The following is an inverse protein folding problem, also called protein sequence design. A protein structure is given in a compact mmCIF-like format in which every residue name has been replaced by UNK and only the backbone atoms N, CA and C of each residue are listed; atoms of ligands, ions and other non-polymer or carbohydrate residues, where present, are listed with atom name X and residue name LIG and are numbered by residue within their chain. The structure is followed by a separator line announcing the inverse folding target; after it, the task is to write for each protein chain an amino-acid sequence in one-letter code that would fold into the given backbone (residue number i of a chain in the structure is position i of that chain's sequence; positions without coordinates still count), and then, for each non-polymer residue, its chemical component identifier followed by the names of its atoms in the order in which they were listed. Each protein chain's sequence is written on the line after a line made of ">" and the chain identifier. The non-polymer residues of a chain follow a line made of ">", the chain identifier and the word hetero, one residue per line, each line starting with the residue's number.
data_IF_210002959620
#
_entry.id   IF_210002959620
#
_cell.length_a   1.000
_cell.length_b   1.000
_cell.length_c   1.000
_cell.angle_alpha   90.00
_cell.angle_beta   90.00
_cell.angle_gamma   90.00
#
_symmetry.space_group_name_H-M   'P 1'
#
loop_
_entity.id
_entity.type
_entity.pdbx_description
1 polymer ?
#
# COMPACT_ATOMS: atom_id res chain seq x y z
N UNK A 1 -2.64 19.49 -2.77
CA UNK A 1 -4.15 20.14 -2.99
C UNK A 1 -4.51 19.09 -4.67
N UNK A 2 -3.20 19.78 -5.63
CA UNK A 2 -3.40 18.93 -6.83
C UNK A 2 -3.37 17.43 -7.03
N UNK A 3 -2.36 16.66 -5.83
CA UNK A 3 -2.51 15.32 -5.85
C UNK A 3 -3.64 14.79 -5.32
N UNK A 4 -4.25 15.61 -4.05
CA UNK A 4 -5.41 14.99 -3.43
C UNK A 4 -6.56 14.84 -4.50
N UNK A 5 -6.71 16.05 -4.97
CA UNK A 5 -8.00 16.04 -5.66
C UNK A 5 -8.02 15.05 -7.16
N UNK A 6 -6.74 14.83 -7.45
CA UNK A 6 -6.53 13.52 -8.61
C UNK A 6 -6.71 11.91 -7.90
N UNK A 7 -6.38 12.09 -6.20
CA UNK A 7 -6.65 10.74 -5.70
C UNK A 7 -8.18 10.78 -5.35
N UNK A 8 -9.02 11.55 -5.48
CA UNK A 8 -10.31 11.82 -5.11
C UNK A 8 -10.98 11.54 -6.50
N UNK A 9 -10.62 11.62 -7.66
CA UNK A 9 -11.33 11.67 -8.99
C UNK A 9 -10.68 11.14 -10.20
N UNK A 10 -9.50 10.94 -10.12
CA UNK A 10 -8.42 10.64 -11.33
C UNK A 10 -7.32 9.83 -10.94
N UNK A 11 -8.12 8.75 -9.88
CA UNK A 11 -6.54 7.83 -8.98
C UNK A 11 -5.71 7.62 -10.12
N UNK A 12 -5.83 7.01 -11.43
CA UNK A 12 -4.42 6.69 -12.65
C UNK A 12 -3.72 7.93 -13.28
N UNK A 13 -3.99 9.12 -12.67
CA UNK A 13 -3.51 10.46 -13.33
C UNK A 13 -2.67 10.75 -11.57
N UNK A 14 -3.18 10.57 -10.52
CA UNK A 14 -2.39 10.35 -9.40
C UNK A 14 -1.15 9.54 -9.39
N UNK A 15 -1.74 7.92 -9.68
CA UNK A 15 -0.44 6.98 -9.77
C UNK A 15 0.49 7.55 -10.33
N UNK A 16 0.45 7.75 -11.62
CA UNK A 16 1.41 8.50 -12.77
C UNK A 16 2.19 9.80 -11.90
N UNK A 17 1.60 10.60 -11.36
CA UNK A 17 2.38 11.68 -10.46
C UNK A 17 3.41 11.37 -9.22
N UNK A 18 2.71 10.41 -8.86
CA UNK A 18 3.55 9.53 -7.76
C UNK A 18 4.54 8.85 -7.79
N UNK A 19 4.43 8.21 -9.11
CA UNK A 19 5.30 7.83 -9.86
C UNK A 19 6.72 8.28 -10.35
N UNK A 20 6.21 9.76 -10.21
CA UNK A 20 6.99 10.70 -10.64
C UNK A 20 8.72 11.09 -10.25
N UNK A 21 9.69 11.68 -9.89
CA UNK A 21 10.97 11.44 -9.61
C UNK A 21 10.33 12.99 -8.77
N UNK A 22 10.29 13.96 -8.91
CA UNK A 22 9.70 15.37 -9.32
C UNK A 22 8.55 15.23 -7.65
N UNK A 23 7.75 14.11 -7.44
CA UNK A 23 6.46 14.26 -6.38
C UNK A 23 7.44 13.19 -5.17
N UNK A 24 9.12 12.94 -5.40
CA UNK A 24 9.80 12.41 -4.32
C UNK A 24 10.33 13.69 -3.22
N UNK A 25 10.25 14.64 -3.78
CA UNK A 25 11.51 16.06 -3.35
C UNK A 25 10.32 16.78 -2.45
N UNK A 26 8.64 16.48 -2.28
CA UNK A 26 7.62 17.25 -1.76
C UNK A 26 7.20 17.41 -0.52
N UNK A 27 7.76 17.95 0.67
CA UNK A 27 6.72 17.60 1.75
C UNK A 27 5.48 17.68 1.63
N UNK A 28 4.77 16.33 1.87
CA UNK A 28 3.79 16.15 2.28
C UNK A 28 3.13 15.24 3.24
N UNK A 29 2.19 15.64 4.24
CA UNK A 29 1.71 14.41 5.23
C UNK A 29 1.64 12.59 4.70
N UNK A 30 2.37 11.81 4.63
CA UNK A 30 2.31 10.77 4.30
C UNK A 30 1.46 9.96 4.82
N UNK A 31 0.73 10.26 5.48
CA UNK A 31 -0.39 8.96 6.26
C UNK A 31 -1.26 9.59 5.72
N UNK A 32 -1.84 11.02 5.47
CA UNK A 32 -2.99 11.58 4.66
C UNK A 32 -2.98 10.79 3.24
N UNK A 33 -1.64 10.68 2.72
CA UNK A 33 -1.49 10.86 1.40
C UNK A 33 -2.10 9.11 0.99
N UNK A 34 -1.46 8.32 1.82
CA UNK A 34 -1.73 6.53 2.16
C UNK A 34 -2.82 6.38 2.10
N UNK A 35 -3.66 6.78 3.17
CA UNK A 35 -5.26 7.17 3.06
C UNK A 35 -5.97 7.32 1.84
N UNK A 36 -5.71 8.63 1.03
CA UNK A 36 -5.89 9.15 0.10
C UNK A 36 -5.88 7.63 -1.46
N UNK A 37 -4.85 7.39 -1.36
CA UNK A 37 -4.08 6.53 -2.17
C UNK A 37 -4.96 4.99 -1.88
N UNK A 38 -5.31 4.97 -0.75
CA UNK A 38 -6.17 3.44 0.05
C UNK A 38 -7.30 3.53 -0.93
N UNK A 39 -7.82 4.36 -0.34
CA UNK A 39 -9.50 4.67 -0.92
C UNK A 39 -9.63 4.62 -2.75
N UNK A 40 -8.83 5.17 -3.12
CA UNK A 40 -8.39 5.10 -4.92
C UNK A 40 -8.05 3.72 -5.25
N UNK A 41 -7.64 2.74 -4.27
CA UNK A 41 -7.90 1.14 -4.46
C UNK A 41 -5.73 1.27 -4.73
N UNK A 42 -4.88 2.40 -4.90
CA UNK A 42 -3.68 2.49 -4.86
C UNK A 42 -2.96 1.61 -3.81
N UNK A 43 -3.13 0.57 -3.79
CA UNK A 43 -2.12 -0.22 -2.68
C UNK A 43 -0.90 -0.37 -2.38
N UNK A 44 -0.41 -0.53 -3.93
CA UNK A 44 1.27 -0.74 -3.19
C UNK A 44 1.30 0.78 -3.55
N UNK A 45 0.89 2.02 -3.71
CA UNK A 45 1.47 3.28 -2.95
C UNK A 45 0.94 3.74 -1.85
N UNK A 46 -0.22 3.16 -1.37
CA UNK A 46 -0.13 3.18 -0.03
C UNK A 46 0.65 2.73 0.71
N UNK A 47 1.60 1.60 0.22
CA UNK A 47 2.15 0.85 1.27
C UNK A 47 3.23 1.46 1.17
N UNK A 48 3.63 2.02 0.38
CA UNK A 48 5.24 2.94 0.20
C UNK A 48 5.35 4.32 1.20
N UNK A 49 4.12 4.64 1.57
CA UNK A 49 3.53 5.68 2.93
C UNK A 49 3.03 5.11 4.20
N UNK A 50 2.34 4.05 4.27
CA UNK A 50 2.18 3.36 5.36
C UNK A 50 3.44 3.12 5.93
N UNK A 51 3.48 3.16 7.65
CA UNK A 51 4.84 3.14 8.70
C UNK A 51 4.02 2.26 9.53
N UNK A 52 2.64 2.72 10.19
CA UNK A 52 2.04 2.06 11.12
C UNK A 52 1.97 0.15 10.47
N UNK A 53 2.06 -0.50 11.59
CA UNK A 53 1.96 -1.64 11.12
C UNK A 53 0.60 -2.71 10.75
N UNK A 54 -0.20 -1.79 11.41
CA UNK A 54 -1.69 -1.96 11.60
C UNK A 54 -2.41 -2.14 10.45
N UNK A 55 -2.16 -0.48 9.49
CA UNK A 55 -2.56 -0.16 8.42
C UNK A 55 -1.56 -0.73 6.94
N UNK A 56 -0.55 -1.33 7.13
CA UNK A 56 0.28 -2.23 6.53
C UNK A 56 -0.39 -3.53 6.49
N UNK A 57 -0.70 -4.06 7.45
CA UNK A 57 -1.58 -5.16 7.37
C UNK A 57 -2.68 -5.43 6.77
N UNK A 58 -3.39 -4.33 6.69
CA UNK A 58 -4.70 -4.00 6.37
C UNK A 58 -4.56 -3.98 4.66
N UNK A 59 -3.78 -3.14 4.39
CA UNK A 59 -3.48 -2.93 2.91
C UNK A 59 -2.88 -3.84 1.94
N UNK A 60 -1.96 -5.01 2.78
CA UNK A 60 -1.57 -5.97 2.26
C UNK A 60 -2.92 -6.70 2.02
N UNK A 61 -4.09 -7.27 3.10
CA UNK A 61 -4.84 -8.06 3.24
C UNK A 61 -6.17 -7.51 2.01
N UNK A 62 -6.31 -6.13 2.24
CA UNK A 62 -7.11 -5.78 0.81
C UNK A 62 -6.43 -5.89 -0.39
N UNK A 63 -5.07 -5.66 -0.62
CA UNK A 63 -4.66 -5.83 -2.17
C UNK A 63 -4.82 -6.97 -2.43
N UNK A 64 -4.55 -8.08 -1.77
CA UNK A 64 -3.97 -9.70 -1.79
C UNK A 64 -5.57 -10.02 -2.36
N UNK A 65 -6.24 -9.55 -1.64
CA UNK A 65 -8.07 -10.32 -1.70
C UNK A 65 -8.23 -9.87 -2.90
N UNK A 66 -8.37 -8.79 -3.46
CA UNK A 66 -8.65 -7.88 -4.63
C UNK A 66 -8.05 -8.44 -5.81
N UNK A 67 -6.68 -9.22 -5.73
CA UNK A 67 -5.76 -9.26 -7.19
C UNK A 67 -4.87 -8.46 -7.08
N UNK A 68 -5.08 -7.06 -6.44
CA UNK A 68 -4.41 -5.64 -6.92
C UNK A 68 -3.17 -5.58 -6.35
N UNK A 69 -2.43 -6.20 -5.18
CA UNK A 69 -1.46 -6.77 -5.10
C UNK A 69 -1.23 -7.80 -5.20
N UNK A 70 -0.16 -8.51 -5.91
CA UNK A 70 0.57 -9.92 -6.16
C UNK A 70 1.31 -10.49 -5.58
N UNK A 71 1.33 -11.33 -5.36
CA UNK A 71 2.13 -11.94 -4.27
C UNK A 71 3.73 -11.61 -4.08
N UNK A 72 3.93 -11.63 -5.12
CA UNK A 72 5.40 -11.16 -5.40
C UNK A 72 6.17 -10.16 -4.79
N UNK A 73 4.84 -9.26 -4.87
CA UNK A 73 5.43 -8.20 -4.08
C UNK A 73 5.63 -8.03 -2.35
N UNK A 74 5.26 -8.99 -1.74
CA UNK A 74 5.10 -9.41 -0.39
C UNK A 74 6.75 -9.63 -0.70
N UNK A 75 7.11 -10.74 -1.15
CA UNK A 75 8.32 -11.13 -0.98
C UNK A 75 9.66 -9.42 -1.43
N UNK A 76 9.42 -8.88 -2.34
CA UNK A 76 9.78 -7.31 -2.35
C UNK A 76 9.39 -6.36 -1.00
N UNK A 77 8.90 -6.56 -0.56
CA UNK A 77 8.37 -6.06 0.53
C UNK A 77 9.68 -6.24 2.10
N UNK A 78 9.11 -7.87 1.87
CA UNK A 78 9.60 -8.52 3.29
C UNK A 78 11.55 -7.92 3.04
N UNK A 79 11.99 -8.07 2.05
CA UNK A 79 13.47 -7.95 1.88
C UNK A 79 13.38 -6.49 2.62
N UNK A 80 12.40 -5.55 2.71
CA UNK A 80 12.72 -4.15 3.63
C UNK A 80 12.22 -3.95 4.90
N UNK A 81 12.15 -5.10 5.98
CA UNK A 81 11.49 -5.71 6.98
C UNK A 81 12.40 -6.17 7.72
N UNK A 82 12.25 -6.14 8.95
CA UNK A 82 12.41 -7.26 10.02
C UNK A 82 12.11 -8.56 10.03
N UNK A 83 12.49 -9.39 10.19
CA UNK A 83 12.03 -10.99 10.16
C UNK A 83 10.62 -11.01 11.09
N UNK A 84 10.88 -10.66 12.21
CA UNK A 84 9.53 -10.71 13.30
C UNK A 84 8.64 -10.09 12.50
N UNK A 85 8.60 -8.92 11.78
CA UNK A 85 7.70 -8.10 11.05
C UNK A 85 6.88 -9.10 10.00
N UNK A 86 8.01 -9.43 9.10
CA UNK A 86 7.39 -10.72 7.94
C UNK A 86 6.37 -11.52 8.88
N UNK A 87 6.89 -12.13 9.97
CA UNK A 87 6.38 -12.89 10.65
C UNK A 87 4.72 -12.80 10.92
N UNK A 88 5.03 -11.59 11.59
CA UNK A 88 3.41 -10.44 11.89
C UNK A 88 2.82 -10.57 10.73
N UNK A 89 2.68 -9.98 9.60
CA UNK A 89 2.22 -10.13 8.73
C UNK A 89 2.00 -10.97 8.12
N UNK A 90 2.86 -12.42 7.90
CA UNK A 90 2.51 -13.55 7.17
C UNK A 90 1.44 -14.17 8.05
N UNK A 91 1.71 -13.81 9.32
CA UNK A 91 0.44 -14.56 10.31
C UNK A 91 -1.14 -13.96 10.52
N UNK A 92 -1.17 -12.90 9.77
CA UNK A 92 -2.48 -12.22 9.46
C UNK A 92 -2.88 -12.50 8.11
N UNK A 93 -2.16 -12.40 7.20
CA UNK A 93 -2.08 -12.92 5.72
C UNK A 93 -2.86 -14.33 5.74
N UNK A 94 -2.48 -15.24 6.62
CA UNK A 94 -3.10 -16.66 6.58
C UNK A 94 -4.36 -16.88 7.52
N UNK A 95 -4.80 -15.89 8.26
CA UNK A 95 -5.58 -15.99 9.28
C UNK A 95 -7.07 -15.54 8.34
N UNK A 96 -6.87 -14.52 7.41
CA UNK A 96 -7.69 -14.31 6.53
C UNK A 96 -7.72 -14.91 5.02
N UNK A 97 -7.04 -15.61 5.11
CA UNK A 97 -7.00 -16.53 3.37
C UNK A 97 -7.46 -18.03 4.09
N UNK A 98 -8.78 -18.05 4.23
CA UNK A 98 -9.07 -19.71 3.98
C UNK A 98 -8.86 -20.35 2.83
N UNK A 99 -7.88 -21.19 3.25
CA UNK A 99 -7.17 -21.93 1.93
C UNK A 99 -8.56 -22.35 1.24
N UNK A 100 -8.85 -21.99 -0.06
CA UNK A 100 -9.87 -21.97 -0.81
C UNK A 100 -9.56 -23.48 -1.77
N UNK A 101 -9.78 -24.20 -0.52
CA UNK A 101 -9.70 -25.86 -0.96
C UNK A 101 -10.90 -26.34 -1.71
#
# INVERSE_FOLDING_TARGET
>A
KLLEVNLMFSPQVADAILGSNQYKISHFDHQHIAQLCERANLFNRALEYYVDMADIKRVLLMGLNSGMIKPETILSYFGRHTPENCVEILREIMKFNPVQV
#
